data_IF_194309990849
#
_entry.id   IF_194309990849
#
_cell.length_a   1.000
_cell.length_b   1.000
_cell.length_c   1.000
_cell.angle_alpha   90.00
_cell.angle_beta   90.00
_cell.angle_gamma   90.00
#
_symmetry.space_group_name_H-M   'P 1'
#
loop_
_entity.id
_entity.type
_entity.pdbx_description
1 polymer ?
#
# COMPACT_ATOMS: atom_id res chain seq x y z
N UNK A 1 33.64 -10.81 21.33
CA UNK A 1 32.76 -11.08 21.01
C UNK A 1 31.46 -11.40 21.34
N UNK A 2 31.62 -12.00 22.51
CA UNK A 2 30.28 -12.23 23.74
C UNK A 2 29.78 -10.85 24.17
N UNK A 3 30.63 -9.46 24.13
CA UNK A 3 29.65 -8.47 24.46
C UNK A 3 29.19 -7.90 23.14
N UNK A 4 29.50 -7.69 22.60
CA UNK A 4 29.20 -7.19 21.16
C UNK A 4 27.65 -8.08 21.05
N UNK A 5 27.77 -9.35 21.19
CA UNK A 5 26.68 -10.25 20.63
C UNK A 5 25.05 -9.90 21.79
N UNK A 6 26.05 -9.65 23.05
CA UNK A 6 24.58 -8.83 24.27
C UNK A 6 24.42 -7.44 24.09
N UNK A 7 25.24 -6.20 23.59
CA UNK A 7 24.47 -5.42 22.99
C UNK A 7 23.79 -5.08 21.33
N UNK A 8 24.45 -6.65 20.67
CA UNK A 8 23.33 -6.44 19.79
C UNK A 8 21.41 -6.97 20.08
N UNK A 9 21.23 -7.90 20.78
CA UNK A 9 20.55 -8.12 21.18
C UNK A 9 19.65 -7.57 22.38
N UNK A 10 20.49 -6.36 22.98
CA UNK A 10 19.67 -5.99 24.13
C UNK A 10 19.48 -4.97 22.89
N UNK A 11 20.14 -4.48 22.17
CA UNK A 11 19.62 -3.54 20.52
C UNK A 11 18.45 -3.73 20.40
N UNK A 12 18.47 -5.11 19.29
CA UNK A 12 17.04 -5.52 19.25
C UNK A 12 15.84 -5.94 19.64
N UNK A 13 16.04 -6.40 21.55
CA UNK A 13 15.08 -6.15 21.76
C UNK A 13 14.34 -4.26 22.34
N UNK A 14 15.18 -3.72 21.89
CA UNK A 14 14.81 -2.03 22.32
C UNK A 14 14.31 -1.98 21.12
N UNK A 15 14.37 -2.17 20.40
CA UNK A 15 13.83 -1.92 18.71
C UNK A 15 12.11 -2.15 18.61
N UNK A 16 12.02 -3.47 18.96
CA UNK A 16 11.15 -4.16 18.92
C UNK A 16 10.02 -3.63 19.95
N UNK A 17 10.69 -3.33 21.31
CA UNK A 17 9.69 -2.27 22.14
C UNK A 17 9.63 -0.98 21.37
N UNK A 18 9.90 -0.31 20.84
CA UNK A 18 10.02 0.76 20.19
C UNK A 18 8.71 1.02 18.87
N UNK A 19 9.02 -0.10 17.93
CA UNK A 19 8.67 -0.16 16.77
C UNK A 19 7.11 -0.74 17.25
N UNK A 20 7.09 -1.71 17.97
CA UNK A 20 5.11 -1.82 18.61
C UNK A 20 4.84 -0.67 19.24
N UNK A 21 5.84 -0.18 20.03
CA UNK A 21 5.09 1.42 21.01
C UNK A 21 4.31 2.06 19.63
N UNK A 22 5.22 2.48 18.22
CA UNK A 22 4.71 3.26 17.71
C UNK A 22 3.63 2.95 17.09
N UNK A 23 3.65 1.56 16.52
CA UNK A 23 2.77 0.89 15.82
C UNK A 23 1.16 1.31 16.61
N UNK A 24 0.88 0.74 18.06
CA UNK A 24 0.19 1.74 18.99
C UNK A 24 -0.31 2.32 19.26
N UNK A 25 0.54 3.60 19.40
CA UNK A 25 0.31 5.22 19.52
C UNK A 25 -0.22 5.95 17.95
N UNK A 26 0.46 5.08 16.89
CA UNK A 26 -0.10 5.64 15.54
C UNK A 26 -1.47 5.88 15.25
N UNK A 27 -2.30 5.09 16.21
CA UNK A 27 -3.76 5.06 16.19
C UNK A 27 -4.32 6.02 16.25
N UNK A 28 -3.68 6.86 16.88
CA UNK A 28 -4.25 8.39 17.51
C UNK A 28 -4.06 9.43 16.32
N UNK A 29 -3.15 9.51 15.47
CA UNK A 29 -3.25 9.94 14.42
C UNK A 29 -3.07 9.29 12.83
N UNK A 30 -3.54 8.27 12.56
CA UNK A 30 -3.56 7.45 11.63
C UNK A 30 -4.51 6.45 11.93
N UNK A 31 -5.38 5.94 10.79
CA UNK A 31 -6.29 4.99 10.51
C UNK A 31 -6.25 3.58 10.65
N UNK A 32 -4.68 3.67 10.25
CA UNK A 32 -3.67 2.35 10.23
C UNK A 32 -3.12 1.89 11.12
N UNK A 33 -3.02 2.58 12.11
CA UNK A 33 -2.41 2.55 13.30
C UNK A 33 -3.27 1.01 14.04
N UNK A 34 -2.39 0.83 15.25
CA UNK A 34 -2.68 -0.37 16.40
C UNK A 34 -1.68 -1.76 15.94
N UNK A 35 -2.00 -2.36 17.00
CA UNK A 35 -0.95 -3.42 16.76
C UNK A 35 -2.27 -4.78 16.70
N UNK A 36 -1.91 -5.94 15.80
CA UNK A 36 -2.64 -6.79 15.35
C UNK A 36 -1.66 -8.03 15.22
N UNK A 37 -2.30 -9.51 15.35
CA UNK A 37 -1.50 -10.41 15.54
C UNK A 37 -0.18 -10.63 14.31
N UNK A 38 -0.73 -10.70 13.11
CA UNK A 38 -0.10 -10.91 11.68
C UNK A 38 0.87 -9.83 11.41
N UNK A 39 1.22 -8.80 12.49
CA UNK A 39 2.24 -8.16 12.16
C UNK A 39 3.48 -8.92 12.60
N UNK A 40 3.70 -9.64 13.35
CA UNK A 40 4.47 -10.43 14.20
C UNK A 40 5.10 -11.30 13.64
N UNK A 41 4.45 -12.13 12.37
CA UNK A 41 5.20 -12.92 11.88
C UNK A 41 5.85 -12.14 10.08
N UNK A 42 5.47 -11.05 9.94
CA UNK A 42 6.50 -10.62 9.02
C UNK A 42 6.67 -9.29 8.81
N UNK A 43 6.41 -8.03 9.09
CA UNK A 43 6.69 -6.55 9.52
C UNK A 43 7.71 -7.01 10.39
N UNK A 44 7.54 -6.92 11.73
CA UNK A 44 8.76 -6.96 13.10
C UNK A 44 9.74 -7.46 12.43
N UNK A 45 9.75 -8.65 11.84
CA UNK A 45 11.06 -9.57 11.47
C UNK A 45 11.99 -8.76 10.41
N UNK A 46 10.92 -8.24 9.19
CA UNK A 46 11.89 -7.15 8.39
C UNK A 46 12.10 -5.72 8.60
N UNK A 47 11.32 -5.25 9.88
CA UNK A 47 11.95 -4.28 10.23
C UNK A 47 12.92 -4.13 11.53
N UNK A 48 12.90 -5.55 12.03
CA UNK A 48 14.54 -5.46 13.10
C UNK A 48 15.57 -5.70 12.11
N UNK A 49 15.40 -6.54 11.27
CA UNK A 49 16.22 -6.49 10.10
C UNK A 49 16.84 -5.64 9.79
N UNK A 50 16.11 -4.38 8.92
CA UNK A 50 16.40 -2.97 8.59
C UNK A 50 17.39 -2.12 9.52
N UNK A 51 16.32 -2.64 10.83
CA UNK A 51 17.47 -1.80 12.20
C UNK A 51 18.73 -2.41 12.48
N UNK A 52 18.79 -3.99 12.11
CA UNK A 52 20.17 -3.89 12.52
C UNK A 52 21.04 -3.67 11.26
N UNK A 53 21.14 -4.11 10.17
CA UNK A 53 21.86 -3.57 9.27
C UNK A 53 22.38 -1.66 8.87
N UNK A 54 21.59 -0.83 9.94
CA UNK A 54 21.79 0.03 10.19
C UNK A 54 22.50 0.14 11.66
N UNK A 55 22.99 -0.88 12.05
CA UNK A 55 23.46 -1.05 13.81
C UNK A 55 24.93 -0.98 13.58
N UNK A 56 25.88 -0.10 14.44
CA UNK A 56 27.21 -0.08 14.34
C UNK A 56 27.55 0.07 15.49
N UNK A 57 27.99 -1.54 16.28
CA UNK A 57 28.37 -1.62 17.55
C UNK A 57 29.64 -0.90 18.11
N UNK A 58 30.74 -0.38 17.00
CA UNK A 58 31.53 -0.01 17.44
C UNK A 58 31.47 1.61 17.10
N UNK A 59 30.31 2.49 17.09
CA UNK A 59 29.86 3.78 17.49
C UNK A 59 30.63 4.12 19.16
N UNK A 60 31.23 4.63 19.48
CA UNK A 60 31.25 4.80 20.77
C UNK A 60 30.07 5.81 21.44
N UNK A 61 29.91 6.80 20.61
CA UNK A 61 28.31 7.45 21.12
C UNK A 61 27.48 6.76 21.15
N UNK A 62 26.95 6.60 22.46
CA UNK A 62 25.87 5.97 22.89
C UNK A 62 24.41 6.45 22.06
N UNK A 63 23.91 7.94 21.81
CA UNK A 63 22.97 8.14 21.13
C UNK A 63 23.41 8.19 20.02
N UNK A 64 24.48 8.03 18.78
CA UNK A 64 24.53 7.82 17.62
C UNK A 64 23.94 6.77 17.50
N UNK A 65 25.00 5.37 18.57
CA UNK A 65 25.08 3.90 18.03
C UNK A 65 23.41 3.43 18.06
N UNK A 66 23.13 4.22 18.89
CA UNK A 66 20.99 3.51 19.33
C UNK A 66 20.19 4.11 18.49
N UNK A 67 20.36 5.62 18.35
CA UNK A 67 19.47 6.47 18.24
C UNK A 67 18.82 6.61 16.64
N UNK A 68 20.21 6.93 15.90
CA UNK A 68 20.46 7.21 14.53
C UNK A 68 19.89 5.97 13.82
N UNK A 69 20.11 4.55 14.18
CA UNK A 69 19.29 2.93 13.14
C UNK A 69 17.88 3.51 12.55
N UNK A 70 17.30 3.98 13.99
CA UNK A 70 16.07 4.21 14.19
C UNK A 70 15.22 5.15 13.42
N UNK A 71 16.06 6.52 13.26
CA UNK A 71 15.08 7.48 12.90
C UNK A 71 14.98 7.14 11.25
N UNK A 72 15.49 6.14 10.63
CA UNK A 72 15.06 6.60 9.28
C UNK A 72 13.75 5.55 9.03
N UNK A 73 13.87 4.32 9.64
CA UNK A 73 12.43 3.63 9.64
C UNK A 73 11.66 4.38 10.51
N UNK A 74 11.17 4.98 11.48
CA UNK A 74 10.50 5.52 11.85
C UNK A 74 10.11 6.95 10.91
N UNK A 75 10.36 7.65 10.17
CA UNK A 75 10.41 8.25 9.51
C UNK A 75 9.48 7.92 8.32
N UNK A 76 10.15 6.77 7.63
CA UNK A 76 9.21 5.55 6.87
C UNK A 76 7.79 5.35 7.05
N UNK A 77 7.82 5.19 8.34
CA UNK A 77 6.20 4.70 9.33
C UNK A 77 5.72 5.90 8.80
N UNK A 78 6.65 7.05 9.29
CA UNK A 78 5.71 8.33 9.42
C UNK A 78 5.49 8.26 7.94
N UNK A 79 6.06 8.63 7.19
CA UNK A 79 5.72 8.76 5.86
C UNK A 79 4.35 8.14 5.18
N UNK A 80 4.49 6.67 5.34
CA UNK A 80 3.16 5.75 5.28
C UNK A 80 2.02 6.53 5.91
N UNK A 81 2.21 7.02 6.92
CA UNK A 81 0.95 7.24 7.67
C UNK A 81 0.26 8.26 7.10
N UNK A 82 1.17 9.61 6.94
CA UNK A 82 0.64 10.79 6.24
C UNK A 82 0.55 10.35 4.66
N UNK A 83 1.22 9.88 4.00
CA UNK A 83 0.27 9.62 3.03
C UNK A 83 -0.86 8.83 2.22
N UNK A 84 -0.75 8.03 3.37
CA UNK A 84 -2.22 6.95 3.93
C UNK A 84 -3.15 8.38 4.17
N UNK A 85 -2.93 8.91 5.11
CA UNK A 85 -4.23 10.62 5.61
C UNK A 85 -4.19 11.02 4.82
N UNK A 86 -3.27 11.67 3.48
CA UNK A 86 -3.86 12.21 2.27
C UNK A 86 -4.65 11.71 1.36
N UNK A 87 -3.97 10.64 0.73
CA UNK A 87 -4.78 9.68 -0.27
C UNK A 87 -5.41 8.72 0.17
N UNK A 88 -5.58 7.99 1.39
CA UNK A 88 -6.64 7.11 1.48
C UNK A 88 -5.94 5.79 0.95
N UNK A 89 -4.86 5.55 0.69
CA UNK A 89 -4.49 4.48 0.08
C UNK A 89 -2.83 4.01 0.73
N UNK A 90 -2.56 3.07 0.31
CA UNK A 90 -0.95 2.54 0.63
C UNK A 90 0.14 3.35 -0.21
N UNK A 91 0.82 3.78 -0.15
CA UNK A 91 2.01 4.44 -1.06
C UNK A 91 2.51 2.71 -2.16
N UNK A 92 2.99 3.52 -3.56
CA UNK A 92 3.33 2.26 -4.38
C UNK A 92 4.30 2.85 -4.86
N UNK A 93 5.16 2.07 -5.69
CA UNK A 93 6.28 2.48 -6.78
C UNK A 93 6.17 3.08 -7.18
N UNK A 94 5.45 3.01 -8.26
CA UNK A 94 5.01 4.50 -9.00
C UNK A 94 4.53 5.60 -8.54
N UNK A 95 4.22 5.51 -7.66
CA UNK A 95 3.75 6.90 -6.47
C UNK A 95 5.55 8.24 -6.49
N UNK A 96 6.82 7.62 -6.75
CA UNK A 96 7.88 8.23 -6.82
C UNK A 96 8.10 8.66 -8.12
N UNK A 97 7.33 8.17 -9.07
CA UNK A 97 7.45 8.96 -10.77
C UNK A 97 6.67 10.62 -10.17
N UNK A 98 5.77 10.53 -9.56
CA UNK A 98 5.51 11.45 -9.53
C UNK A 98 5.77 12.46 -8.45
N UNK A 99 6.35 12.22 -8.08
CA UNK A 99 7.15 13.36 -6.88
C UNK A 99 7.27 14.97 -7.06
N UNK A 100 7.62 14.60 -8.31
CA UNK A 100 8.34 16.22 -9.29
C UNK A 100 7.07 16.41 -8.87
N UNK A 101 5.86 16.07 -9.71
CA UNK A 101 4.07 16.83 -9.71
C UNK A 101 3.94 17.77 -8.60
N UNK A 102 4.53 16.71 -6.96
CA UNK A 102 3.65 18.10 -5.51
C UNK A 102 3.96 19.28 -5.56
N UNK A 103 5.28 19.54 -6.79
CA UNK A 103 5.68 21.12 -6.44
C UNK A 103 4.31 22.02 -7.16
N UNK A 104 3.90 21.03 -8.23
CA UNK A 104 2.63 22.26 -9.64
C UNK A 104 1.65 22.33 -8.30
N UNK A 105 1.30 21.13 -6.91
CA UNK A 105 0.70 21.13 -6.69
C UNK A 105 0.60 22.03 -4.99
N UNK A 106 1.68 21.84 -4.06
CA UNK A 106 1.91 22.75 -3.13
C UNK A 106 3.50 22.42 -3.01
N UNK A 107 3.85 23.87 -2.65
CA UNK A 107 5.08 24.04 -1.99
C UNK A 107 5.14 23.26 -0.50
N UNK A 108 4.89 23.54 -0.23
CA UNK A 108 4.83 22.97 1.70
C UNK A 108 4.97 21.54 1.78
N UNK A 109 4.05 20.77 0.64
CA UNK A 109 4.58 19.41 0.67
C UNK A 109 5.78 18.82 0.35
N UNK A 110 5.76 19.86 -0.84
CA UNK A 110 7.67 19.80 -1.23
C UNK A 110 8.49 19.66 -0.51
N UNK A 111 8.32 20.98 0.71
CA UNK A 111 9.49 21.05 1.61
C UNK A 111 8.97 19.75 2.46
N UNK A 112 8.31 19.25 3.06
CA UNK A 112 7.36 18.40 3.43
C UNK A 112 8.55 17.24 3.06
N UNK A 113 8.34 16.81 2.32
CA UNK A 113 9.11 15.71 1.21
C UNK A 113 10.67 15.67 1.37
N UNK A 114 11.08 16.88 1.39
CA UNK A 114 12.81 17.42 1.02
C UNK A 114 13.05 16.84 2.87
N UNK A 115 12.43 17.75 3.62
CA UNK A 115 12.79 17.35 5.13
C UNK A 115 12.87 16.07 5.74
N UNK A 116 11.58 14.89 5.32
CA UNK A 116 11.54 13.85 5.74
C UNK A 116 12.89 13.08 5.19
N UNK A 117 13.23 13.22 3.68
CA UNK A 117 14.25 12.47 3.03
C UNK A 117 15.27 13.41 3.63
N UNK A 118 15.29 14.53 4.23
CA UNK A 118 16.93 14.94 4.91
C UNK A 118 17.07 13.94 6.57
N UNK A 119 15.48 13.97 6.66
CA UNK A 119 15.31 13.05 8.22
C UNK A 119 15.96 11.92 8.36
N UNK A 120 15.79 10.92 6.64
CA UNK A 120 16.26 9.83 6.75
C UNK A 120 18.00 9.74 5.85
N UNK A 121 18.33 10.20 5.22
CA UNK A 121 19.76 10.67 4.73
C UNK A 121 20.77 11.27 5.96
N UNK A 122 20.44 12.15 6.71
CA UNK A 122 21.49 12.50 7.51
C UNK A 122 21.73 11.86 8.78
N UNK A 123 20.90 10.93 9.56
CA UNK A 123 21.33 9.69 10.59
C UNK A 123 22.01 9.37 9.25
N UNK A 124 21.94 8.17 8.42
CA UNK A 124 22.25 6.84 7.93
C UNK A 124 24.08 7.62 7.53
N UNK A 125 24.20 8.98 6.81
CA UNK A 125 25.09 9.24 6.86
C UNK A 125 25.91 9.80 7.81
N UNK A 126 25.47 9.91 9.30
CA UNK A 126 26.26 10.33 10.33
C UNK A 126 26.77 8.90 10.63
N UNK A 127 25.93 7.55 10.90
CA UNK A 127 26.26 6.41 11.43
C UNK A 127 27.79 5.67 10.56
N UNK A 128 27.47 6.15 9.06
CA UNK A 128 28.41 5.58 8.39
C UNK A 128 29.98 6.37 8.68
N UNK A 129 29.70 7.92 8.75
CA UNK A 129 31.31 8.89 9.20
C UNK A 129 32.03 8.27 10.59
N UNK A 130 30.78 7.99 11.53
CA UNK A 130 31.40 7.69 12.89
C UNK A 130 31.90 6.10 12.84
N UNK A 131 31.47 5.21 12.08
CA UNK A 131 31.81 3.98 11.77
C UNK A 131 33.29 3.99 11.68
N UNK A 132 33.79 5.08 10.48
CA UNK A 132 34.72 4.45 9.69
C UNK A 132 35.58 5.29 9.84
N UNK A 133 36.00 6.79 10.85
CA UNK A 133 36.32 7.56 11.23
C UNK A 133 37.74 7.19 11.63
N UNK A 134 37.82 5.95 12.23
CA UNK A 134 38.84 5.04 13.09
C UNK A 134 39.17 3.55 12.82
N UNK A 135 38.74 3.34 10.84
CA UNK A 135 39.03 2.21 10.33
C UNK A 135 39.78 1.77 9.21
N UNK A 136 40.58 0.58 9.21
CA UNK A 136 41.18 0.84 7.96
C UNK A 136 40.38 0.35 6.78
N UNK A 137 40.75 0.79 5.86
CA UNK A 137 39.67 0.86 4.52
C UNK A 137 39.34 -0.61 3.93
N UNK A 138 40.17 -1.88 4.20
CA UNK A 138 40.06 -3.07 4.49
C UNK A 138 38.38 -3.27 5.24
N UNK A 139 38.40 -3.16 6.65
CA UNK A 139 37.34 -3.12 7.54
C UNK A 139 36.30 -2.18 6.79
N UNK A 140 36.52 -1.36 6.31
CA UNK A 140 35.34 -0.64 5.57
C UNK A 140 34.56 -1.73 4.51
N UNK A 141 35.69 -1.74 3.53
CA UNK A 141 35.00 -3.01 2.18
C UNK A 141 34.10 -4.05 2.49
N UNK A 142 35.02 -4.83 3.87
CA UNK A 142 34.24 -5.96 4.30
C UNK A 142 32.83 -5.39 5.28
N UNK A 143 32.78 -4.82 5.65
CA UNK A 143 31.87 -3.86 6.42
C UNK A 143 30.20 -3.69 5.10
N UNK A 144 30.84 -2.71 4.16
CA UNK A 144 29.51 -3.16 3.31
C UNK A 144 29.28 -4.33 2.47
N UNK A 145 30.47 -5.00 2.08
CA UNK A 145 30.26 -6.68 1.49
C UNK A 145 29.36 -7.25 2.02
N UNK A 146 29.64 -7.04 3.51
CA UNK A 146 28.45 -7.81 4.34
C UNK A 146 26.98 -7.11 4.32
N UNK A 147 26.80 -6.00 4.60
CA UNK A 147 25.67 -5.64 4.50
C UNK A 147 24.90 -5.40 3.35
N UNK A 148 25.89 -4.89 1.91
CA UNK A 148 25.38 -5.72 0.71
C UNK A 148 24.59 -7.31 0.39
N UNK A 149 25.61 -7.78 0.89
CA UNK A 149 25.22 -9.44 0.84
C UNK A 149 24.01 -9.59 1.57
N UNK A 150 24.00 -9.17 2.67
CA UNK A 150 22.06 -9.68 3.86
C UNK A 150 21.26 -8.71 3.27
N UNK A 151 21.66 -8.04 2.47
CA UNK A 151 20.25 -7.04 2.02
C UNK A 151 20.05 -7.88 0.52
N UNK A 152 21.41 -8.51 -0.10
CA UNK A 152 20.42 -9.34 -1.15
C UNK A 152 20.07 -10.45 -1.26
N UNK A 153 20.59 -10.98 0.17
CA UNK A 153 19.80 -12.33 0.23
C UNK A 153 18.89 -12.02 0.95
N UNK A 154 18.00 -11.23 1.37
CA UNK A 154 16.63 -11.14 1.65
C UNK A 154 16.03 -10.68 0.23
N UNK A 155 16.47 -9.47 -0.21
CA UNK A 155 16.04 -9.65 -1.58
C UNK A 155 15.59 -11.00 -2.37
N UNK A 156 16.53 -12.27 -2.93
CA UNK A 156 16.43 -12.93 -2.80
C UNK A 156 15.25 -13.89 -2.32
N UNK A 157 15.33 -14.06 -1.52
CA UNK A 157 13.97 -14.40 -0.40
C UNK A 157 12.82 -14.26 -0.85
N UNK A 158 12.72 -12.55 -1.21
CA UNK A 158 11.35 -11.69 -1.10
C UNK A 158 11.44 -12.27 -2.95
N UNK A 159 11.87 -12.25 -3.71
CA UNK A 159 11.72 -12.60 -5.20
C UNK A 159 11.57 -14.63 -5.70
N UNK A 160 11.70 -15.10 -4.63
CA UNK A 160 11.30 -16.49 -5.01
C UNK A 160 10.08 -16.96 -4.68
N UNK A 161 9.49 -18.05 -5.43
CA UNK A 161 8.10 -18.69 -5.90
C UNK A 161 7.85 -19.06 -4.01
N UNK A 162 8.62 -19.72 -3.22
CA UNK A 162 8.16 -20.38 -2.56
C UNK A 162 7.84 -18.89 -0.90
N UNK A 163 8.74 -17.55 -1.20
CA UNK A 163 8.22 -16.76 -0.16
C UNK A 163 6.71 -16.06 -0.83
N UNK A 164 6.55 -16.05 -2.29
CA UNK A 164 4.99 -15.70 -3.30
C UNK A 164 3.82 -16.92 -2.39
N UNK A 165 4.39 -18.14 -2.80
CA UNK A 165 3.25 -19.33 -1.60
C UNK A 165 2.70 -18.79 -0.04
N UNK A 166 4.37 -18.78 0.77
CA UNK A 166 4.08 -18.14 1.89
C UNK A 166 2.92 -16.35 2.02
N UNK A 167 3.35 -15.40 1.35
CA UNK A 167 2.63 -14.10 1.10
C UNK A 167 1.37 -14.55 0.76
N UNK A 168 0.85 -15.67 -0.34
CA UNK A 168 -0.47 -16.01 -0.64
C UNK A 168 -0.84 -16.52 1.00
N UNK A 169 -0.83 -17.25 1.46
CA UNK A 169 -1.35 -18.08 2.75
C UNK A 169 -1.20 -16.94 3.86
N UNK A 170 0.01 -16.23 3.72
CA UNK A 170 -0.18 -15.60 5.11
C UNK A 170 -0.29 -14.13 5.21
N UNK A 171 -0.78 -13.47 3.74
CA UNK A 171 -1.15 -11.84 3.82
C UNK A 171 -2.66 -12.06 3.94
N UNK A 172 -2.96 -11.17 5.07
CA UNK A 172 -4.23 -10.92 5.06
C UNK A 172 -4.91 -9.64 4.13
N UNK A 173 -5.09 -10.56 3.14
CA UNK A 173 -5.79 -9.13 2.15
C UNK A 173 -7.29 -8.81 2.34
N UNK A 174 -7.65 -7.79 2.79
CA UNK A 174 -9.28 -7.29 2.41
C UNK A 174 -9.34 -6.35 0.82
N UNK A 175 -10.27 -6.85 0.05
CA UNK A 175 -10.33 -6.57 -0.94
C UNK A 175 -10.81 -4.92 -0.89
N UNK A 176 -12.14 -4.41 -0.23
CA UNK A 176 -12.74 -3.70 0.06
C UNK A 176 -11.96 -2.80 0.81
N UNK A 177 -10.97 -3.03 1.74
CA UNK A 177 -10.54 -1.95 3.02
C UNK A 177 -8.66 -2.50 2.49
N UNK A 178 -7.84 -1.58 2.45
CA UNK A 178 -6.37 -1.30 2.21
C UNK A 178 -6.08 -0.84 3.84
N UNK A 179 -6.63 -0.08 4.39
CA UNK A 179 -6.95 -0.09 6.44
C UNK A 179 -7.02 -1.25 6.89
N UNK A 180 -7.85 -2.33 7.06
CA UNK A 180 -7.54 -3.26 7.40
C UNK A 180 -6.34 -4.79 6.54
N UNK A 181 -6.02 -4.14 5.41
CA UNK A 181 -5.26 -5.13 5.20
C UNK A 181 -3.72 -4.46 5.94
N UNK A 182 -3.48 -3.39 5.58
CA UNK A 182 -2.56 -2.53 6.29
C UNK A 182 -2.06 -2.70 8.07
N UNK A 183 -3.32 -2.94 8.68
CA UNK A 183 -3.39 -3.26 9.98
C UNK A 183 -2.94 -4.41 10.51
N UNK A 184 -3.48 -5.34 9.52
CA UNK A 184 -2.90 -7.15 9.60
C UNK A 184 -1.46 -7.33 9.12
N UNK A 185 -1.73 -6.39 8.20
CA UNK A 185 -0.25 -6.83 7.65
C UNK A 185 1.35 -6.56 7.96
N UNK A 186 1.04 -4.69 8.07
CA UNK A 186 1.99 -4.10 8.01
C UNK A 186 2.38 -3.06 7.02
N UNK A 187 3.03 -1.83 7.75
CA UNK A 187 2.83 -1.18 6.27
C UNK A 187 4.01 -0.86 4.81
N UNK A 188 5.38 -1.84 5.55
CA UNK A 188 6.06 -2.25 4.80
C UNK A 188 6.04 -3.45 3.78
N UNK A 189 5.01 -4.52 4.21
CA UNK A 189 4.39 -5.64 3.99
C UNK A 189 3.64 -5.25 2.58
N UNK A 190 2.44 -3.94 2.88
CA UNK A 190 1.25 -3.69 2.14
C UNK A 190 2.31 -2.92 1.13
N UNK A 191 2.82 -2.34 1.05
CA UNK A 191 4.08 -1.91 0.76
C UNK A 191 4.35 -2.35 -0.72
N UNK A 192 5.44 -3.50 -0.08
CA UNK A 192 5.90 -4.12 -0.76
C UNK A 192 4.20 -4.88 -1.54
N UNK A 193 3.75 -5.57 -0.79
CA UNK A 193 2.43 -6.37 -2.12
C UNK A 193 1.71 -5.98 -2.90
N UNK A 194 1.50 -4.16 -2.74
CA UNK A 194 0.56 -3.34 -3.38
C UNK A 194 1.94 -3.12 -4.64
N UNK A 195 3.53 -3.27 -4.53
CA UNK A 195 4.17 -3.04 -5.55
C UNK A 195 3.97 -4.07 -6.39
N UNK A 196 4.05 -5.27 -5.74
CA UNK A 196 3.62 -6.68 -6.68
C UNK A 196 2.77 -6.84 -7.43
N UNK A 197 1.73 -6.16 -6.70
CA UNK A 197 0.25 -6.28 -7.65
C UNK A 197 0.62 -5.38 -8.71
N UNK A 198 1.02 -4.17 -8.70
CA UNK A 198 1.05 -3.41 -9.39
C UNK A 198 1.77 -3.69 -10.63
N UNK A 199 3.01 -4.24 -10.67
CA UNK A 199 3.74 -4.94 -11.55
C UNK A 199 3.39 -6.06 -12.36
N UNK A 200 2.48 -7.05 -11.75
CA UNK A 200 1.62 -8.23 -12.01
C UNK A 200 0.84 -7.55 -13.25
N UNK A 201 -0.33 -6.62 -12.99
CA UNK A 201 -1.14 -5.47 -13.76
C UNK A 201 -0.54 -5.12 -14.86
N UNK A 202 0.50 -4.49 -14.66
CA UNK A 202 1.50 -3.68 -15.96
C UNK A 202 1.38 -4.84 -16.71
N UNK A 203 2.43 -6.06 -15.87
CA UNK A 203 2.47 -7.37 -16.90
C UNK A 203 1.68 -7.73 -17.28
N UNK A 204 0.27 -7.94 -17.46
CA UNK A 204 -0.71 -8.28 -17.94
C UNK A 204 -1.85 -7.16 -18.83
N UNK A 205 -1.35 -6.31 -18.91
CA UNK A 205 -2.27 -4.64 -19.33
C UNK A 205 -0.90 -5.12 -20.53
N UNK A 206 0.28 -4.58 -20.90
CA UNK A 206 1.46 -5.14 -21.50
C UNK A 206 1.26 -6.09 -22.75
N UNK A 207 0.89 -7.23 -22.12
CA UNK A 207 0.23 -8.73 -23.20
C UNK A 207 -0.89 -8.26 -23.59
N UNK A 208 -1.85 -8.06 -23.07
CA UNK A 208 -3.27 -7.17 -23.96
C UNK A 208 -2.85 -6.20 -25.03
N UNK A 209 -2.09 -4.98 -24.65
CA UNK A 209 -2.01 -4.20 -25.73
C UNK A 209 -1.22 -4.52 -26.74
N UNK A 210 -0.40 -5.55 -26.77
CA UNK A 210 0.61 -6.28 -27.64
C UNK A 210 -0.37 -6.89 -29.16
N UNK A 211 -2.12 -7.41 -28.51
CA UNK A 211 -2.71 -7.55 -29.26
C UNK A 211 -2.90 -6.39 -29.66
N UNK A 212 -3.25 -6.38 -31.25
CA UNK A 212 -3.95 -5.56 -32.04
C UNK A 212 -5.30 -5.28 -32.15
N UNK A 213 -6.09 -4.83 -31.12
CA UNK A 213 -7.13 -5.30 -30.61
C UNK A 213 -8.16 -3.59 -31.11
N UNK A 214 -8.77 -3.78 -32.18
CA UNK A 214 -9.42 -2.31 -32.33
C UNK A 214 -10.90 -2.77 -31.48
N UNK A 215 -10.86 -2.02 -30.43
CA UNK A 215 -11.72 -2.58 -29.26
C UNK A 215 -12.95 -2.07 -29.80
N UNK A 216 -13.10 -0.60 -30.96
CA UNK A 216 -14.21 0.08 -31.26
C UNK A 216 -14.87 -1.02 -32.43
N UNK A 217 -14.17 -1.96 -33.58
CA UNK A 217 -14.82 -3.08 -33.89
C UNK A 217 -15.28 -3.56 -33.56
N UNK A 218 -14.84 -4.15 -32.49
CA UNK A 218 -14.81 -5.25 -31.52
C UNK A 218 -16.20 -4.88 -31.27
N UNK A 219 -16.44 -3.96 -29.71
CA UNK A 219 -17.38 -3.55 -28.90
C UNK A 219 -18.73 -2.46 -29.90
N UNK A 220 -18.25 -1.94 -30.89
CA UNK A 220 -19.30 -1.26 -31.61
C UNK A 220 -19.35 -1.31 -33.49
N UNK A 221 -19.75 -2.78 -33.43
CA UNK A 221 -19.41 -3.10 -35.16
C UNK A 221 -20.02 -2.49 -35.92
N UNK A 222 -20.98 -1.99 -35.43
CA UNK A 222 -22.43 -1.25 -36.17
C UNK A 222 -22.56 0.12 -36.07
N UNK A 223 -22.35 0.62 -37.16
CA UNK A 223 -22.12 2.31 -37.13
C UNK A 223 -24.28 3.09 -36.81
N UNK A 224 -23.59 3.77 -36.12
CA UNK A 224 -24.98 4.68 -35.08
C UNK A 224 -25.91 5.18 -36.48
N UNK A 225 -26.73 5.11 -37.17
CA UNK A 225 -27.67 5.76 -38.45
C UNK A 225 -28.22 7.18 -38.12
N UNK A 226 -28.89 7.05 -36.68
CA UNK A 226 -29.60 7.76 -36.22
C UNK A 226 -29.23 8.33 -34.43
N UNK A 227 -28.23 8.60 -34.59
CA UNK A 227 -28.01 9.52 -33.75
C UNK A 227 -28.83 9.91 -32.26
N UNK A 228 -29.03 9.70 -31.22
CA UNK A 228 -29.92 10.43 -29.94
C UNK A 228 -29.06 10.50 -28.79
N UNK A 229 -29.95 11.54 -28.33
CA UNK A 229 -29.34 12.07 -27.23
C UNK A 229 -29.41 11.16 -26.21
N UNK A 230 -27.96 10.82 -25.33
CA UNK A 230 -27.97 9.59 -24.48
C UNK A 230 -27.55 10.20 -23.05
N UNK A 231 -28.80 9.99 -22.35
CA UNK A 231 -28.36 10.88 -20.53
C UNK A 231 -28.52 9.36 -19.71
N UNK A 232 -26.98 9.75 -19.48
CA UNK A 232 -26.47 8.35 -17.99
C UNK A 232 -26.91 9.01 -16.73
N UNK A 233 -27.59 8.36 -16.21
CA UNK A 233 -27.89 8.79 -14.41
C UNK A 233 -27.72 7.76 -13.38
N UNK A 234 -26.45 7.59 -13.47
CA UNK A 234 -25.76 6.69 -12.17
C UNK A 234 -26.29 7.37 -10.32
N UNK A 235 -27.35 6.05 -10.03
CA UNK A 235 -27.91 6.51 -8.98
C UNK A 235 -26.57 5.60 -7.75
N UNK A 236 -25.91 6.02 -6.82
CA UNK A 236 -25.20 5.69 -5.97
C UNK A 236 -26.05 4.90 -5.08
N UNK A 237 -25.07 3.47 -5.00
CA UNK A 237 -26.18 2.79 -4.15
C UNK A 237 -27.35 2.32 -4.32
N UNK A 238 -27.78 2.44 -5.56
CA UNK A 238 -29.60 2.40 -6.20
C UNK A 238 -29.96 0.86 -6.43
N UNK A 239 -30.98 -0.02 -5.79
CA UNK A 239 -31.14 -1.36 -5.52
C UNK A 239 -32.53 -1.29 -5.32
N UNK A 240 -32.97 -2.47 -5.75
CA UNK A 240 -34.97 -2.64 -5.90
C UNK A 240 -34.43 -3.68 -4.71
N UNK A 241 -35.03 -2.90 -3.41
CA UNK A 241 -34.78 -3.88 -1.72
C UNK A 241 -36.22 -5.00 -2.32
N UNK A 242 -37.03 -5.13 -2.99
CA UNK A 242 -38.05 -6.28 -3.04
C UNK A 242 -37.74 -7.36 -3.63
N UNK A 243 -36.04 -7.10 -4.42
CA UNK A 243 -35.81 -8.09 -4.60
C UNK A 243 -34.50 -8.93 -3.90
N UNK A 244 -34.90 -8.00 -2.75
CA UNK A 244 -34.01 -8.71 -1.48
C UNK A 244 -34.86 -10.29 -0.76
N UNK A 245 -33.63 -11.20 -0.57
CA UNK A 245 -34.07 -12.40 0.06
C UNK A 245 -34.58 -12.36 1.66
N UNK A 246 -35.60 -12.94 2.03
CA UNK A 246 -35.81 -13.44 3.58
C UNK A 246 -35.57 -12.17 4.19
N UNK A 247 -36.44 -11.12 3.46
CA UNK A 247 -36.54 -9.16 4.32
C UNK A 247 -38.60 -9.03 4.18
N UNK A 248 -38.61 -8.68 5.71
CA UNK A 248 -40.03 -8.65 5.38
C UNK A 248 -39.93 -6.91 5.36
N UNK A 249 -40.82 -6.54 4.82
CA UNK A 249 -41.48 -4.71 4.60
C UNK A 249 -42.36 -4.88 5.68
N UNK A 250 -42.81 -3.51 6.64
CA UNK A 250 -44.01 -3.28 6.87
C UNK A 250 -45.05 -2.63 6.35
N UNK A 251 -44.11 -1.47 5.22
CA UNK A 251 -44.55 -1.29 4.01
C UNK A 251 -43.85 -1.11 2.55
N UNK A 252 -44.48 -0.80 1.75
CA UNK A 252 -43.88 -0.67 0.19
C UNK A 252 -42.14 -0.12 0.40
N UNK A 253 -41.38 -0.61 -0.22
CA UNK A 253 -40.12 -0.08 0.18
C UNK A 253 -39.95 1.21 -0.84
N UNK A 254 -40.74 0.76 -2.23
CA UNK A 254 -40.51 2.06 -3.05
C UNK A 254 -41.50 2.93 -2.99
N UNK A 255 -41.03 4.61 -2.99
CA UNK A 255 -42.07 5.44 -3.10
C UNK A 255 -42.88 5.16 -4.50
N UNK A 256 -44.55 5.76 -4.36
CA UNK A 256 -45.10 5.70 -5.64
C UNK A 256 -45.11 6.16 -6.77
N UNK A 257 -44.35 7.23 -7.02
CA UNK A 257 -44.05 7.64 -8.18
C UNK A 257 -42.94 6.60 -8.74
N UNK A 258 -42.05 6.12 -7.97
CA UNK A 258 -41.28 4.72 -8.80
C UNK A 258 -41.86 3.82 -9.58
N UNK A 259 -43.08 3.73 -8.73
CA UNK A 259 -43.62 2.19 -9.08
C UNK A 259 -44.12 1.89 -10.91
N UNK A 260 -44.46 3.13 -11.48
CA UNK A 260 -44.65 3.31 -12.83
C UNK A 260 -43.62 3.12 -13.74
N UNK A 261 -42.38 2.85 -13.45
CA UNK A 261 -41.27 2.97 -13.99
C UNK A 261 -40.29 1.85 -13.45
N UNK A 262 -40.64 1.11 -12.26
CA UNK A 262 -39.50 -0.06 -12.57
C UNK A 262 -40.62 -1.05 -12.50
N UNK A 263 -41.90 -1.13 -12.89
CA UNK A 263 -42.35 -2.32 -12.29
C UNK A 263 -42.39 -2.34 -14.36
N UNK A 264 -42.30 -4.18 -14.45
CA UNK A 264 -42.21 -4.37 -16.16
C UNK A 264 -43.15 -4.70 -17.07
N UNK A 265 -44.79 -4.17 -16.03
CA UNK A 265 -45.68 -3.96 -17.06
C UNK A 265 -45.87 -2.47 -17.87
N UNK A 266 -45.27 -1.49 -17.81
CA UNK A 266 -45.40 -0.32 -17.95
C UNK A 266 -44.33 0.99 -18.75
N UNK A 267 -43.24 0.06 -18.94
CA UNK A 267 -41.88 0.30 -19.90
C UNK A 267 -41.12 -0.61 -19.29
N UNK A 268 -40.35 -0.86 -20.72
CA UNK A 268 -39.39 -2.07 -20.74
C UNK A 268 -38.30 -1.77 -19.82
N UNK A 269 -38.59 -1.54 -18.82
CA UNK A 269 -37.33 -1.63 -17.45
C UNK A 269 -36.61 -3.12 -17.26
N UNK A 270 -35.33 -2.84 -17.80
CA UNK A 270 -34.16 -3.97 -17.95
C UNK A 270 -33.80 -3.97 -16.39
N UNK A 271 -33.56 -5.60 -16.11
CA UNK A 271 -32.34 -5.54 -14.74
C UNK A 271 -31.21 -5.75 -14.98
N UNK A 272 -30.35 -5.25 -14.34
CA UNK A 272 -28.97 -5.20 -14.80
C UNK A 272 -28.22 -5.24 -13.83
N UNK A 273 -27.27 -6.51 -13.45
CA UNK A 273 -26.04 -6.67 -12.32
C UNK A 273 -25.14 -6.02 -12.54
N UNK A 274 -25.23 -5.34 -11.14
CA UNK A 274 -23.88 -4.18 -11.08
C UNK A 274 -22.26 -5.72 -11.02
N UNK A 275 -21.64 -4.68 -11.89
CA UNK A 275 -20.14 -5.59 -11.32
C UNK A 275 -19.79 -5.56 -9.91
N UNK A 276 -19.92 -4.77 -9.12
CA UNK A 276 -19.05 -4.02 -8.09
C UNK A 276 -20.39 -4.45 -6.69
N UNK A 277 -20.27 -4.21 -5.87
CA UNK A 277 -21.35 -4.93 -4.88
C UNK A 277 -20.48 -3.97 -3.70
N UNK A 278 -21.04 -2.90 -2.82
CA UNK A 278 -21.08 -2.50 -1.34
C UNK A 278 -20.21 -1.14 -1.65
N UNK A 279 -19.46 -0.77 -2.91
CA UNK A 279 -18.60 0.66 -3.08
C UNK A 279 -17.94 0.64 -5.00
N UNK A 280 -17.16 1.35 -4.78
CA UNK A 280 -16.26 1.35 -6.39
C UNK A 280 -17.03 1.67 -7.70
N UNK A 281 -17.79 2.53 -6.72
CA UNK A 281 -18.54 3.69 -8.51
C UNK A 281 -17.73 3.98 -9.32
N UNK A 282 -16.41 4.39 -9.27
CA UNK A 282 -15.27 4.59 -10.47
C UNK A 282 -15.44 3.54 -11.22
N UNK A 283 -15.72 2.21 -10.53
CA UNK A 283 -15.12 1.17 -11.71
C UNK A 283 -16.53 0.50 -12.01
N UNK A 284 -17.63 0.88 -11.52
CA UNK A 284 -18.95 0.94 -12.11
C UNK A 284 -19.07 1.81 -12.95
N UNK A 285 -19.50 3.20 -13.23
CA UNK A 285 -18.61 4.22 -14.04
C UNK A 285 -18.30 3.91 -15.04
N UNK A 286 -16.68 3.41 -14.63
CA UNK A 286 -15.89 2.63 -15.98
C UNK A 286 -16.18 1.58 -17.11
N UNK A 287 -16.74 0.72 -16.31
CA UNK A 287 -17.34 -0.43 -16.76
C UNK A 287 -18.51 0.02 -17.68
N UNK A 288 -19.35 1.00 -17.51
CA UNK A 288 -21.01 1.46 -17.91
C UNK A 288 -20.47 2.50 -19.13
N UNK A 289 -19.63 3.06 -18.99
CA UNK A 289 -18.77 4.03 -20.21
C UNK A 289 -18.02 3.56 -21.25
N UNK A 290 -17.42 1.94 -20.51
CA UNK A 290 -16.10 1.64 -21.12
C UNK A 290 -17.15 0.67 -22.26
N UNK A 291 -18.26 -0.32 -21.42
CA UNK A 291 -17.97 -1.75 -21.44
C UNK A 291 -17.06 -2.49 -21.41
N UNK A 292 -15.77 -2.24 -20.63
CA UNK A 292 -14.93 -3.54 -20.73
C UNK A 292 -14.97 -3.26 -18.77
#
# INVERSE_FOLDING_TARGET
>A
MIDYLKGAFTYLLVMFLIVTLYTELSHYWSTIGGVRGDLVKFEIPLVLLLLFIFYFPTINNRIIRYLFPVVPVLVLYLSVDIFYGFLGRSPRPSDFQNINMVSDFSVGLMFLIFFLGFLICFPVVMLFYKAYQNRSFKDIIYSVLFRVLSVSLVLFVFLSDTFADYRASSYQYTEWSQEKSIKENGRFSSFIFYGYQEKKNFSLLNEYGKKNIDIKEILFPNIVRHPRNIHIVVLESFIDPRLLLNINFNRSPLANELISYLLPASYNFSHVISPVYGGNTAQAEFELLTGM
#
